data_IF_219948947786
#
_entry.id   IF_219948947786
#
_cell.length_a   1.000
_cell.length_b   1.000
_cell.length_c   1.000
_cell.angle_alpha   90.00
_cell.angle_beta   90.00
_cell.angle_gamma   90.00
#
_symmetry.space_group_name_H-M   'P 1'
#
loop_
_entity.id
_entity.type
_entity.pdbx_description
1 polymer ?
#
# COMPACT_ATOMS: atom_id res chain seq x y z
N UNK A 1 24.13 44.04 -37.96
CA UNK A 1 23.22 43.36 -36.68
C UNK A 1 23.38 41.65 -36.77
N UNK A 2 24.51 41.17 -37.94
CA UNK A 2 24.44 40.06 -37.92
C UNK A 2 25.56 39.22 -37.21
N UNK A 3 26.23 40.83 -36.92
CA UNK A 3 28.18 40.40 -36.91
C UNK A 3 28.38 39.87 -34.93
N UNK A 4 27.71 40.59 -34.47
CA UNK A 4 27.65 40.47 -33.07
C UNK A 4 27.24 39.33 -32.43
N UNK A 5 26.16 38.59 -32.96
CA UNK A 5 25.29 37.30 -32.45
C UNK A 5 26.05 36.05 -32.59
N UNK A 6 26.84 36.49 -33.87
CA UNK A 6 27.98 35.06 -33.60
C UNK A 6 29.35 34.86 -32.72
N UNK A 7 29.33 36.31 -32.36
CA UNK A 7 30.42 36.42 -31.27
C UNK A 7 29.97 35.86 -30.15
N UNK A 8 28.70 36.49 -29.57
CA UNK A 8 28.20 35.55 -28.41
C UNK A 8 28.38 34.08 -28.11
N UNK A 9 27.63 33.38 -29.36
CA UNK A 9 27.86 32.29 -29.53
C UNK A 9 29.26 30.99 -29.50
N UNK A 10 30.00 32.03 -29.86
CA UNK A 10 31.26 30.94 -29.96
C UNK A 10 31.82 31.36 -28.60
N UNK A 11 31.39 32.43 -27.41
CA UNK A 11 32.13 32.41 -26.42
C UNK A 11 31.27 31.79 -25.24
N UNK A 12 30.06 31.86 -25.61
CA UNK A 12 29.30 30.95 -24.86
C UNK A 12 29.44 29.76 -24.77
N UNK A 13 29.80 28.69 -26.46
CA UNK A 13 30.17 27.13 -26.31
C UNK A 13 31.76 27.29 -25.71
N UNK A 14 32.36 27.90 -26.12
CA UNK A 14 33.91 28.19 -25.04
C UNK A 14 33.90 27.70 -24.12
N UNK A 15 33.00 28.09 -23.15
CA UNK A 15 32.95 27.83 -21.74
C UNK A 15 32.07 27.44 -20.52
N UNK A 16 31.35 26.49 -22.03
CA UNK A 16 30.26 25.25 -22.15
C UNK A 16 31.51 24.24 -22.07
N UNK A 17 32.58 24.26 -22.98
CA UNK A 17 33.26 22.96 -23.05
C UNK A 17 34.24 23.24 -22.61
N UNK A 18 34.97 23.93 -21.69
CA UNK A 18 35.93 24.04 -20.48
C UNK A 18 35.51 23.73 -19.66
N UNK A 19 34.29 23.90 -19.18
CA UNK A 19 33.62 23.81 -17.72
C UNK A 19 33.57 21.72 -18.00
N UNK A 20 33.05 21.72 -19.32
CA UNK A 20 32.41 20.27 -19.76
C UNK A 20 33.98 19.14 -19.54
N UNK A 21 35.14 20.22 -19.75
CA UNK A 21 36.64 19.60 -19.82
C UNK A 21 37.11 19.38 -18.34
N UNK A 22 36.76 20.31 -17.45
CA UNK A 22 36.77 20.20 -16.18
C UNK A 22 36.11 19.45 -15.47
N UNK A 23 35.26 19.40 -15.85
CA UNK A 23 33.84 17.81 -14.76
C UNK A 23 34.51 16.28 -15.42
N UNK A 24 34.64 16.43 -16.51
CA UNK A 24 35.11 14.92 -16.94
C UNK A 24 36.64 14.63 -16.73
N UNK A 25 37.46 15.25 -15.89
CA UNK A 25 38.47 15.30 -15.77
C UNK A 25 38.40 14.62 -14.01
N UNK A 26 37.30 14.82 -13.45
CA UNK A 26 37.72 14.72 -12.21
C UNK A 26 36.70 13.09 -12.01
N UNK A 27 35.74 12.99 -12.98
CA UNK A 27 34.85 11.57 -12.93
C UNK A 27 35.54 10.53 -13.67
N UNK A 28 37.27 10.88 -14.34
CA UNK A 28 37.47 9.55 -14.72
C UNK A 28 38.35 8.46 -13.78
N UNK A 29 38.05 8.67 -13.05
CA UNK A 29 38.75 7.82 -11.96
C UNK A 29 37.99 7.46 -10.70
N UNK A 30 36.47 7.40 -10.88
CA UNK A 30 35.74 6.80 -9.78
C UNK A 30 35.74 4.93 -10.17
N UNK A 31 36.62 4.03 -9.07
CA UNK A 31 36.49 3.02 -9.50
C UNK A 31 35.46 1.94 -9.54
N UNK A 32 34.86 1.49 -10.44
CA UNK A 32 33.29 0.87 -10.51
C UNK A 32 32.66 0.07 -9.35
N UNK A 33 33.90 -0.46 -8.86
CA UNK A 33 33.58 -0.96 -7.42
C UNK A 33 33.16 -0.02 -6.26
N UNK A 34 34.02 1.55 -6.43
CA UNK A 34 33.13 2.80 -5.70
C UNK A 34 31.89 3.17 -5.88
N UNK A 35 31.70 3.32 -7.02
CA UNK A 35 30.21 3.61 -7.70
C UNK A 35 29.27 2.45 -7.00
N UNK A 36 29.72 0.83 -7.12
CA UNK A 36 28.94 -0.11 -6.80
C UNK A 36 28.54 0.30 -5.20
N UNK A 37 29.73 0.01 -4.40
CA UNK A 37 29.48 0.33 -3.08
C UNK A 37 28.77 1.39 -2.56
N UNK A 38 29.06 2.89 -3.39
CA UNK A 38 28.16 3.56 -2.95
C UNK A 38 26.57 3.99 -3.27
N UNK A 39 26.19 3.02 -4.69
CA UNK A 39 25.04 2.72 -4.66
C UNK A 39 24.38 1.61 -3.89
N UNK A 40 25.11 0.29 -3.93
CA UNK A 40 24.83 -0.41 -2.63
C UNK A 40 24.48 0.11 -0.65
N UNK A 41 25.30 1.41 -1.00
CA UNK A 41 25.46 1.78 0.49
C UNK A 41 23.88 2.98 0.31
N UNK A 42 23.12 3.20 -0.77
CA UNK A 42 22.42 4.31 -1.02
C UNK A 42 20.85 3.41 -0.94
N UNK A 43 20.93 2.18 -0.90
CA UNK A 43 19.78 1.23 -0.84
C UNK A 43 19.09 0.67 0.62
N UNK A 44 17.82 1.36 0.30
CA UNK A 44 17.02 1.32 1.56
C UNK A 44 17.49 0.00 2.14
N UNK A 45 16.86 -0.09 3.81
CA UNK A 45 16.49 -1.37 4.27
C UNK A 45 15.44 -2.67 3.66
N UNK A 46 14.35 -2.00 2.86
CA UNK A 46 12.99 -2.35 2.84
C UNK A 46 13.51 -3.29 1.25
N UNK A 47 14.31 -2.34 0.33
CA UNK A 47 14.78 -2.53 -1.22
C UNK A 47 15.67 -3.82 -1.04
N UNK A 48 16.57 -3.39 0.07
CA UNK A 48 17.77 -4.45 0.67
C UNK A 48 16.79 -6.27 0.31
N UNK A 49 15.87 -6.66 1.08
CA UNK A 49 15.59 -7.23 2.31
C UNK A 49 14.64 -8.00 0.90
N UNK A 50 13.50 -6.86 0.28
CA UNK A 50 12.93 -7.29 -0.95
C UNK A 50 13.77 -8.07 -2.27
N UNK A 51 14.66 -7.84 -2.21
CA UNK A 51 15.55 -8.03 -3.38
C UNK A 51 15.91 -9.51 -2.99
N UNK A 52 16.32 -9.78 -1.69
CA UNK A 52 17.04 -10.60 -1.15
C UNK A 52 15.81 -11.83 -1.13
N UNK A 53 14.35 -11.62 -0.94
CA UNK A 53 13.10 -12.30 -1.24
C UNK A 53 12.35 -12.58 -2.37
N UNK A 54 12.69 -11.51 -3.68
CA UNK A 54 12.23 -11.48 -4.52
C UNK A 54 12.21 -12.74 -5.55
N UNK A 55 11.15 -13.14 -6.12
CA UNK A 55 11.21 -14.36 -7.08
C UNK A 55 10.82 -13.97 -8.49
N UNK A 56 12.36 -14.08 -9.37
CA UNK A 56 11.64 -13.29 -10.99
C UNK A 56 11.04 -14.69 -11.44
N UNK A 57 9.91 -13.77 -12.32
CA UNK A 57 8.81 -14.92 -12.91
C UNK A 57 8.47 -14.16 -14.12
N UNK A 58 8.56 -14.77 -15.35
CA UNK A 58 8.68 -14.02 -16.80
C UNK A 58 7.26 -14.23 -17.09
N UNK A 59 6.67 -13.15 -18.35
CA UNK A 59 5.40 -12.37 -18.12
C UNK A 59 4.24 -13.82 -18.37
N UNK A 60 5.13 -14.68 -19.10
CA UNK A 60 4.01 -16.01 -19.84
C UNK A 60 3.32 -16.43 -17.82
N UNK A 61 4.44 -16.76 -17.09
CA UNK A 61 4.70 -17.40 -15.56
C UNK A 61 3.67 -16.53 -14.64
N UNK A 62 3.82 -15.12 -14.79
CA UNK A 62 3.05 -13.88 -14.11
C UNK A 62 1.73 -13.99 -14.78
N UNK A 63 1.52 -14.23 -16.22
CA UNK A 63 -0.49 -14.74 -16.56
C UNK A 63 -1.13 -16.02 -16.03
N UNK A 64 -0.19 -16.79 -16.16
CA UNK A 64 -0.06 -18.23 -15.70
C UNK A 64 -0.36 -18.31 -14.02
N UNK A 65 0.28 -17.30 -13.22
CA UNK A 65 -0.16 -16.89 -12.34
C UNK A 65 -1.09 -16.57 -11.35
N UNK A 66 -1.33 -15.19 -12.23
CA UNK A 66 -2.56 -14.78 -12.60
C UNK A 66 -3.54 -15.49 -12.78
N UNK A 67 -3.83 -16.07 -13.62
CA UNK A 67 -5.12 -17.00 -13.77
C UNK A 67 -5.39 -18.31 -12.81
N UNK A 68 -4.24 -18.68 -12.68
CA UNK A 68 -4.24 -19.56 -11.53
C UNK A 68 -4.67 -19.08 -9.97
N UNK A 69 -4.75 -18.02 -9.56
CA UNK A 69 -4.71 -17.82 -8.50
C UNK A 69 -6.31 -17.19 -8.28
N UNK A 70 -6.06 -16.30 -9.81
CA UNK A 70 -7.67 -16.03 -9.65
C UNK A 70 -8.82 -16.85 -9.51
N UNK A 71 -8.67 -18.29 -10.31
CA UNK A 71 -9.47 -19.72 -10.41
C UNK A 71 -9.39 -19.85 -8.69
N UNK A 72 -8.10 -20.10 -8.29
CA UNK A 72 -8.11 -20.56 -6.85
C UNK A 72 -8.38 -20.00 -5.72
N UNK A 73 -8.08 -18.54 -5.63
CA UNK A 73 -9.07 -17.70 -4.96
C UNK A 73 -10.71 -17.69 -4.93
N UNK A 74 -11.37 -18.09 -6.19
CA UNK A 74 -12.55 -18.20 -6.52
C UNK A 74 -13.39 -19.22 -5.53
N UNK A 75 -12.60 -20.68 -5.93
CA UNK A 75 -12.91 -21.90 -5.62
C UNK A 75 -12.29 -21.45 -4.19
N UNK A 76 -11.01 -21.72 -3.29
CA UNK A 76 -11.01 -21.48 -1.82
C UNK A 76 -10.28 -19.54 -1.87
N UNK A 77 -11.25 -18.83 -1.28
CA UNK A 77 -10.10 -17.60 -0.64
C UNK A 77 -9.98 -17.86 0.26
N UNK A 78 -9.88 -18.96 1.32
CA UNK A 78 -9.05 -18.90 2.16
C UNK A 78 -7.58 -19.67 2.16
N UNK A 79 -7.18 -19.68 0.80
CA UNK A 79 -5.87 -19.06 0.14
C UNK A 79 -5.31 -17.94 0.33
N UNK A 80 -5.59 -17.23 1.20
CA UNK A 80 -4.85 -15.88 1.40
C UNK A 80 -3.57 -15.63 0.10
N UNK A 81 -2.22 -16.90 0.17
CA UNK A 81 -1.35 -16.98 -1.47
C UNK A 81 -2.05 -16.46 -2.37
N UNK A 82 -3.29 -17.28 -3.00
CA UNK A 82 -3.91 -16.96 -4.00
C UNK A 82 -3.80 -15.57 -4.63
N UNK A 83 -5.36 -14.64 -3.43
CA UNK A 83 -5.19 -13.57 -3.81
C UNK A 83 -4.10 -12.54 -3.22
N UNK A 84 -2.61 -13.17 -2.71
CA UNK A 84 -1.53 -12.19 -2.69
C UNK A 84 -0.63 -12.17 -4.34
N UNK A 85 -0.80 -13.48 -5.18
CA UNK A 85 -0.14 -13.60 -6.23
C UNK A 85 -0.99 -13.15 -7.09
N UNK A 86 -2.61 -13.34 -6.94
CA UNK A 86 -3.29 -12.34 -7.84
C UNK A 86 -3.05 -10.73 -7.58
N UNK A 87 -2.73 -10.66 -6.32
CA UNK A 87 -2.67 -8.91 -6.38
C UNK A 87 -1.52 -8.34 -6.86
N UNK A 88 -0.15 -9.65 -7.09
CA UNK A 88 1.38 -8.52 -7.29
C UNK A 88 1.23 -9.09 -9.16
N UNK A 89 0.47 -9.53 -9.46
CA UNK A 89 0.76 -9.92 -11.02
C UNK A 89 -0.43 -9.35 -12.04
N UNK A 90 -1.43 -8.80 -11.14
CA UNK A 90 -2.35 -7.38 -12.13
C UNK A 90 -2.53 -5.88 -11.23
N UNK A 91 -1.82 -5.85 -10.18
CA UNK A 91 -1.88 -4.57 -9.83
C UNK A 91 -1.08 -3.59 -9.59
N UNK A 92 -0.05 -3.73 -11.29
CA UNK A 92 1.13 -2.93 -11.24
C UNK A 92 0.59 -1.58 -11.70
N UNK A 93 -0.44 -1.09 -12.82
CA UNK A 93 -0.91 0.46 -12.91
C UNK A 93 -1.52 1.09 -11.66
N UNK A 94 -2.74 -0.07 -11.16
CA UNK A 94 -3.06 0.40 -9.72
C UNK A 94 -2.29 1.04 -8.76
N UNK A 95 -1.14 -0.01 -8.62
CA UNK A 95 -0.11 0.79 -7.40
C UNK A 95 0.42 1.78 -8.01
N UNK A 96 1.02 2.14 -9.30
CA UNK A 96 1.32 3.34 -9.80
C UNK A 96 0.50 4.52 -9.53
N UNK A 97 -0.83 4.53 -9.58
CA UNK A 97 -1.51 5.65 -9.38
C UNK A 97 -1.68 5.68 -7.52
N UNK A 98 -1.55 4.65 -7.09
CA UNK A 98 -1.42 4.77 -5.58
C UNK A 98 -0.19 5.53 -5.30
N UNK A 99 0.90 4.91 -5.70
CA UNK A 99 2.33 5.53 -5.65
C UNK A 99 2.19 7.37 -6.23
N UNK A 100 2.04 7.64 -6.95
CA UNK A 100 1.28 8.73 -7.52
C UNK A 100 0.68 9.98 -6.81
N UNK A 101 -0.58 9.49 -5.81
CA UNK A 101 -1.51 10.13 -5.10
C UNK A 101 -0.32 10.39 -3.61
N UNK A 102 0.52 9.30 -3.52
CA UNK A 102 0.88 9.27 -2.18
C UNK A 102 2.49 10.09 -2.25
N UNK A 103 2.99 10.35 -3.54
CA UNK A 103 4.01 11.21 -4.13
C UNK A 103 3.64 12.85 -3.94
N UNK A 104 2.00 13.16 -4.11
CA UNK A 104 1.36 13.94 -4.28
C UNK A 104 1.45 14.56 -3.17
N UNK A 105 1.26 14.38 -1.93
CA UNK A 105 1.55 14.56 -0.10
C UNK A 105 1.95 14.71 0.08
N UNK A 106 2.53 15.68 1.29
CA UNK A 106 3.40 15.73 2.05
C UNK A 106 3.72 14.08 3.01
N UNK A 107 2.92 14.03 3.77
CA UNK A 107 2.66 12.61 4.73
C UNK A 107 3.27 11.46 3.53
N UNK A 108 2.43 10.98 2.06
CA UNK A 108 2.64 10.30 1.56
C UNK A 108 4.37 10.16 1.00
N UNK A 109 5.05 11.40 0.40
CA UNK A 109 6.59 11.30 0.60
C UNK A 109 7.32 11.15 1.25
N UNK A 110 6.99 10.95 3.15
CA UNK A 110 7.68 10.60 3.99
C UNK A 110 7.49 9.27 4.08
N UNK A 111 6.35 8.73 4.01
CA UNK A 111 5.77 7.43 4.03
C UNK A 111 7.22 6.26 2.72
N UNK A 112 6.90 6.81 1.88
CA UNK A 112 7.41 6.55 0.51
C UNK A 112 9.05 6.74 0.90
N UNK A 113 9.60 7.57 1.94
CA UNK A 113 11.43 7.57 2.00
C UNK A 113 11.51 6.92 3.04
N UNK A 114 10.83 6.88 4.06
CA UNK A 114 10.90 5.85 5.54
C UNK A 114 10.93 4.65 5.24
N UNK A 115 9.76 4.43 4.35
CA UNK A 115 9.07 3.07 4.15
C UNK A 115 8.84 2.24 5.59
N UNK A 116 8.52 2.76 5.86
CA UNK A 116 7.77 2.11 7.55
C UNK A 116 6.70 0.66 7.58
N UNK A 117 6.93 0.06 8.37
CA UNK A 117 6.55 -1.56 8.51
C UNK A 117 5.99 -1.95 9.46
N UNK A 118 4.47 -2.36 10.16
CA UNK A 118 3.72 -2.45 10.61
C UNK A 118 3.90 -4.33 10.96
N UNK A 119 4.40 -4.56 11.54
CA UNK A 119 4.78 -5.84 11.82
C UNK A 119 5.11 -6.30 13.47
N UNK A 120 5.23 -7.23 13.86
CA UNK A 120 5.98 -7.07 15.33
C UNK A 120 6.89 -7.19 16.06
N UNK A 121 7.86 -6.92 14.82
CA UNK A 121 9.27 -6.09 15.20
C UNK A 121 8.91 -4.71 15.41
N UNK A 122 7.95 -3.84 14.78
CA UNK A 122 8.26 -2.86 14.58
C UNK A 122 7.26 -1.91 15.44
N UNK A 123 5.84 -2.71 16.03
CA UNK A 123 4.65 -2.79 16.85
C UNK A 123 5.03 -2.99 18.21
N UNK A 124 5.34 -2.64 19.00
CA UNK A 124 4.74 -3.13 20.67
C UNK A 124 3.51 -3.19 20.80
N UNK A 125 2.92 -4.72 20.81
CA UNK A 125 1.45 -4.87 20.85
C UNK A 125 1.34 -4.49 22.42
N UNK A 126 2.36 -5.07 23.50
CA UNK A 126 2.13 -5.27 24.83
C UNK A 126 1.57 -3.38 25.27
N UNK A 127 2.74 -2.76 24.39
CA UNK A 127 2.11 -1.01 24.70
C UNK A 127 1.00 -0.42 24.18
N UNK A 128 0.72 -1.13 22.79
CA UNK A 128 -1.18 -0.94 22.32
C UNK A 128 -1.92 -1.15 23.09
N UNK A 129 -2.01 -2.49 23.93
CA UNK A 129 -3.17 -2.92 25.07
C UNK A 129 -3.11 -2.10 25.80
N UNK A 130 -2.08 -1.30 26.55
CA UNK A 130 -1.89 -0.46 27.55
C UNK A 130 -2.59 0.84 27.51
N UNK A 131 -2.74 1.27 26.27
CA UNK A 131 -3.61 2.42 26.00
C UNK A 131 -4.77 2.68 26.02
N UNK A 132 -5.42 4.17 26.37
CA UNK A 132 -6.98 4.73 26.81
C UNK A 132 -7.27 4.12 25.36
N UNK A 133 -8.87 3.52 25.68
CA UNK A 133 -9.89 2.81 24.77
C UNK A 133 -10.01 3.21 23.77
N UNK A 134 -10.01 4.71 23.96
CA UNK A 134 -10.28 5.85 22.44
C UNK A 134 -9.34 5.64 21.70
N UNK A 135 -7.80 5.15 21.88
CA UNK A 135 -6.69 5.39 20.63
C UNK A 135 -7.30 4.49 19.70
N UNK A 136 -6.44 4.68 18.61
CA UNK A 136 -5.94 3.78 17.56
C UNK A 136 -5.00 2.98 18.12
N UNK A 137 -4.06 2.55 18.87
CA UNK A 137 -3.13 1.85 19.22
C UNK A 137 -3.99 0.78 20.25
N UNK A 138 -4.85 1.23 20.86
CA UNK A 138 -5.87 0.40 21.65
C UNK A 138 -6.90 -0.58 20.63
N UNK A 139 -7.17 0.69 20.11
CA UNK A 139 -8.61 -0.32 18.94
C UNK A 139 -7.94 -1.19 18.26
N UNK A 140 -6.53 -0.77 17.62
CA UNK A 140 -5.91 -2.18 16.85
C UNK A 140 -5.51 -3.44 17.93
N UNK A 141 -5.12 -2.96 18.47
CA UNK A 141 -4.65 -4.13 19.84
C UNK A 141 -5.67 -4.90 20.51
N UNK A 142 -7.16 -4.43 20.37
CA UNK A 142 -8.60 -5.03 20.43
C UNK A 142 -8.94 -5.59 18.87
N UNK A 143 -8.65 -5.16 18.18
CA UNK A 143 -9.00 -5.93 16.84
C UNK A 143 -8.49 -7.78 16.32
N UNK A 144 -7.05 -7.41 16.66
CA UNK A 144 -6.46 -7.98 16.29
C UNK A 144 -6.41 -9.18 17.60
N UNK A 145 -6.55 -8.50 18.88
CA UNK A 145 -7.11 -10.42 19.46
C UNK A 145 -8.57 -10.67 19.88
N UNK A 146 -9.44 -9.39 19.08
CA UNK A 146 -10.62 -10.17 19.01
C UNK A 146 -11.16 -11.11 17.86
N UNK A 147 -10.14 -10.67 16.91
CA UNK A 147 -9.92 -11.48 15.42
C UNK A 147 -8.99 -12.82 15.66
N UNK A 148 -8.55 -13.03 16.39
CA UNK A 148 -7.21 -13.71 16.58
C UNK A 148 -6.28 -13.76 15.52
N UNK A 149 -5.78 -12.73 14.92
CA UNK A 149 -5.06 -12.25 13.85
C UNK A 149 -3.30 -11.41 14.54
N UNK A 150 -2.76 -11.51 13.61
CA UNK A 150 -1.17 -11.31 13.81
C UNK A 150 -1.03 -10.03 12.63
N UNK A 151 -0.14 -8.97 13.04
CA UNK A 151 0.22 -7.81 12.24
C UNK A 151 1.09 -9.31 10.98
N UNK A 152 1.49 -10.05 11.72
CA UNK A 152 3.09 -10.80 10.58
C UNK A 152 1.89 -11.72 9.95
N UNK A 153 0.61 -12.18 9.76
CA UNK A 153 -0.36 -12.71 8.61
C UNK A 153 -0.36 -12.59 7.54
N UNK A 154 0.11 -11.25 7.17
CA UNK A 154 0.41 -10.87 5.62
C UNK A 154 1.87 -11.37 5.13
N UNK A 155 1.55 -11.70 4.25
CA UNK A 155 2.41 -12.76 3.21
C UNK A 155 3.33 -11.70 2.92
N UNK A 156 4.79 -11.54 2.75
CA UNK A 156 5.80 -10.86 1.88
C UNK A 156 5.40 -11.16 0.34
N UNK A 157 5.23 -9.39 -0.05
CA UNK A 157 5.17 -9.35 -1.92
C UNK A 157 6.71 -10.01 -2.33
N UNK A 158 6.80 -11.16 -3.36
CA UNK A 158 7.32 -11.50 -4.02
C UNK A 158 7.76 -11.80 -4.90
N UNK A 159 6.73 -11.09 -6.39
CA UNK A 159 6.43 -11.37 -7.64
C UNK A 159 6.63 -10.42 -8.57
N UNK A 160 6.85 -9.57 -7.52
CA UNK A 160 7.08 -8.02 -8.52
C UNK A 160 8.38 -7.72 -8.47
N UNK A 161 8.35 -6.73 -9.94
CA UNK A 161 9.79 -6.45 -10.16
C UNK A 161 10.42 -5.48 -9.58
N UNK A 162 9.57 -4.52 -9.57
CA UNK A 162 9.52 -2.92 -8.81
C UNK A 162 9.98 -2.89 -7.52
N UNK A 163 11.33 -2.42 -6.82
CA UNK A 163 10.95 -2.52 -5.13
C UNK A 163 10.20 -1.41 -4.80
N UNK A 164 9.79 -0.44 -5.41
CA UNK A 164 8.75 0.51 -5.22
C UNK A 164 7.31 0.31 -4.85
N UNK A 165 7.21 -0.34 -6.43
CA UNK A 165 5.81 -0.78 -5.92
C UNK A 165 5.41 -1.74 -5.15
N UNK A 166 6.85 -2.83 -5.35
CA UNK A 166 6.35 -3.92 -3.56
C UNK A 166 6.44 -3.29 -2.74
N UNK A 167 7.14 -2.53 -2.32
CA UNK A 167 7.22 -1.40 -0.89
C UNK A 167 5.31 -0.84 -1.11
N UNK A 168 4.98 -0.51 -1.93
CA UNK A 168 3.22 -0.13 -2.05
C UNK A 168 2.36 -0.99 -1.63
N UNK A 169 2.91 -2.19 -2.39
CA UNK A 169 1.53 -3.19 -2.44
C UNK A 169 2.26 -4.12 -0.71
N UNK A 170 3.08 -4.03 0.39
CA UNK A 170 3.51 -4.05 0.98
C UNK A 170 2.92 -3.38 2.16
N UNK A 171 2.87 -1.98 2.20
CA UNK A 171 2.18 -1.43 2.64
C UNK A 171 0.35 -1.39 2.55
N UNK A 172 -0.18 -1.60 1.41
CA UNK A 172 -1.48 -2.20 1.66
C UNK A 172 -1.87 -3.40 2.12
N UNK A 173 -1.02 -4.31 2.22
CA UNK A 173 -1.30 -5.52 2.81
C UNK A 173 -1.12 -5.12 4.56
N UNK A 174 -0.23 -4.72 4.98
CA UNK A 174 0.14 -4.69 6.18
C UNK A 174 -0.35 -3.35 6.95
N UNK A 175 -1.82 -2.32 6.31
CA UNK A 175 -2.49 -1.49 6.48
C UNK A 175 -4.29 -2.02 6.33
N UNK A 176 -4.15 -2.93 6.11
CA UNK A 176 -5.59 -3.27 6.18
C UNK A 176 -6.30 -3.97 7.22
N UNK A 177 -5.79 -4.35 8.26
CA UNK A 177 -6.25 -4.33 9.74
C UNK A 177 -6.33 -2.98 9.94
N UNK A 178 -5.49 -2.39 10.10
CA UNK A 178 -5.69 -1.44 10.05
C UNK A 178 -7.39 -0.39 9.47
N UNK A 179 -7.36 -0.78 8.56
CA UNK A 179 -7.93 -0.19 7.92
C UNK A 179 -9.83 -0.92 8.16
N UNK A 180 -9.11 -2.13 8.66
CA UNK A 180 -10.53 -2.54 8.74
C UNK A 180 -11.20 -2.01 10.51
N UNK A 181 -10.02 -1.93 11.20
CA UNK A 181 -10.38 -0.87 12.87
C UNK A 181 -10.34 -0.18 12.68
N UNK A 182 -10.46 1.25 12.00
CA UNK A 182 -11.07 2.91 11.64
C UNK A 182 -12.56 2.22 11.13
N UNK A 183 -12.84 1.45 10.42
CA UNK A 183 -14.18 1.16 9.42
C UNK A 183 -15.31 0.49 10.87
N UNK A 184 -14.76 0.01 11.76
CA UNK A 184 -15.42 -0.88 12.38
C UNK A 184 -15.78 -1.94 12.27
N UNK A 185 -14.70 -2.73 11.65
CA UNK A 185 -15.47 -3.93 10.22
C UNK A 185 -14.71 -5.15 11.32
N UNK A 186 -15.47 -5.98 11.17
CA UNK A 186 -14.92 -7.57 11.81
C UNK A 186 -14.47 -8.06 10.35
N UNK A 187 -13.81 -9.00 10.41
CA UNK A 187 -13.06 -10.24 9.45
C UNK A 187 -14.19 -11.60 9.02
N UNK A 188 -15.20 -11.20 9.60
CA UNK A 188 -15.95 -12.34 9.34
C UNK A 188 -16.66 -11.61 7.89
N UNK A 189 -17.55 -12.64 6.97
CA UNK A 189 -17.41 -12.58 5.49
C UNK A 189 -18.68 -11.08 5.03
N UNK A 190 -19.07 -10.38 6.12
CA UNK A 190 -19.96 -9.50 5.68
C UNK A 190 -18.85 -8.03 6.00
N UNK A 191 -18.16 -8.60 7.14
CA UNK A 191 -17.08 -7.30 7.23
C UNK A 191 -16.55 -6.84 5.64
N UNK A 192 -15.77 -8.20 5.73
CA UNK A 192 -14.62 -8.36 4.80
C UNK A 192 -14.88 -7.92 3.21
N UNK A 193 -16.07 -8.24 2.99
CA UNK A 193 -16.99 -7.79 1.86
C UNK A 193 -17.00 -6.73 1.60
N UNK A 194 -17.34 -5.81 2.56
CA UNK A 194 -17.29 -4.38 2.94
C UNK A 194 -16.46 -3.31 2.85
N UNK A 195 -15.34 -3.60 3.80
CA UNK A 195 -14.29 -3.13 3.32
C UNK A 195 -13.90 -3.18 2.15
N UNK A 196 -13.72 -4.23 1.38
CA UNK A 196 -12.91 -4.82 0.48
C UNK A 196 -13.80 -3.77 -1.27
N UNK A 197 -15.11 -3.22 -0.65
CA UNK A 197 -15.41 -2.12 -1.74
C UNK A 197 -14.52 -1.07 -1.22
N UNK A 198 -14.47 -0.38 0.27
CA UNK A 198 -13.78 0.50 0.02
C UNK A 198 -12.41 0.45 -0.05
N UNK A 199 -11.30 -0.54 -0.30
CA UNK A 199 -10.37 -0.55 -0.31
C UNK A 199 -10.50 -0.35 -1.73
N UNK A 200 -11.26 -1.37 -2.51
CA UNK A 200 -11.14 -1.38 -4.20
C UNK A 200 -11.38 0.20 -4.90
N UNK A 201 -11.96 0.74 -4.10
CA UNK A 201 -12.61 2.46 -4.52
C UNK A 201 -11.53 3.20 -3.83
N UNK A 202 -11.01 3.10 -2.83
CA UNK A 202 -9.57 3.95 -2.43
C UNK A 202 -8.15 3.66 -3.27
N UNK A 203 -8.29 2.27 -3.49
CA UNK A 203 -6.90 1.77 -4.00
C UNK A 203 -6.91 1.92 -5.45
N UNK A 204 -8.01 1.36 -6.29
CA UNK A 204 -7.89 1.18 -7.16
C UNK A 204 -7.60 -0.51 -7.69
N UNK A 205 -7.54 -1.34 -6.92
CA UNK A 205 -6.34 -2.84 -7.02
C UNK A 205 -7.67 -3.61 -7.13
N UNK A 206 -7.70 -4.06 -8.63
CA UNK A 206 -8.03 -5.32 -9.55
C UNK A 206 -8.50 -6.08 -8.34
N UNK A 207 -7.48 -6.87 -7.33
CA UNK A 207 -8.04 -7.80 -6.40
C UNK A 207 -8.90 -7.71 -5.38
N UNK A 208 -9.06 -6.22 -4.69
CA UNK A 208 -10.12 -5.45 -4.20
C UNK A 208 -11.48 -5.43 -4.90
N UNK A 209 -11.54 -4.90 -5.94
CA UNK A 209 -12.66 -5.49 -7.03
C UNK A 209 -13.46 -6.30 -7.12
N UNK A 210 -12.50 -7.63 -7.04
CA UNK A 210 -12.90 -9.16 -7.76
C UNK A 210 -12.92 -9.52 -5.92
N UNK A 211 -12.55 -9.18 -5.06
CA UNK A 211 -12.94 -9.65 -3.62
C UNK A 211 -14.50 -9.11 -3.18
N UNK A 212 -14.43 -8.09 -3.26
CA UNK A 212 -15.66 -7.67 -3.16
C UNK A 212 -16.92 -8.29 -3.91
N UNK A 213 -16.66 -8.37 -5.24
CA UNK A 213 -17.65 -8.91 -6.37
C UNK A 213 -18.21 -9.98 -5.45
N UNK A 214 -16.76 -11.03 -6.11
CA UNK A 214 -16.87 -12.64 -6.02
C UNK A 214 -17.33 -12.87 -4.20
N UNK A 215 -16.56 -12.19 -3.30
CA UNK A 215 -17.14 -12.55 -2.05
C UNK A 215 -18.92 -12.67 -1.57
N UNK A 216 -19.23 -11.26 -2.60
CA UNK A 216 -20.69 -11.27 -1.73
C UNK A 216 -21.60 -11.90 -2.35
N UNK A 217 -21.05 -13.40 -3.53
CA UNK A 217 -21.90 -14.30 -3.77
C UNK A 217 -22.10 -15.53 -2.80
N UNK A 218 -20.71 -15.41 -2.19
CA UNK A 218 -21.02 -16.31 -1.03
C UNK A 218 -21.86 -16.50 0.44
N UNK A 219 -22.66 -15.15 0.17
CA UNK A 219 -23.31 -14.89 1.37
C UNK A 219 -24.57 -15.55 1.27
N UNK A 220 -24.74 -16.00 2.60
CA UNK A 220 -26.14 -16.83 2.72
C UNK A 220 -27.35 -15.69 2.89
N UNK A 221 -28.47 -16.16 2.63
CA UNK A 221 -30.00 -15.18 2.15
C UNK A 221 -29.70 -14.26 3.40
N UNK A 222 -29.56 -14.45 4.81
CA UNK A 222 -29.61 -13.61 6.03
C UNK A 222 -28.76 -12.20 5.81
N UNK A 223 -27.44 -12.92 5.60
CA UNK A 223 -26.31 -12.06 5.50
C UNK A 223 -26.48 -11.20 4.21
N UNK A 224 -27.02 -11.75 3.26
CA UNK A 224 -27.16 -11.30 1.60
C UNK A 224 -28.14 -9.94 1.92
N UNK A 225 -29.10 -10.03 2.30
CA UNK A 225 -30.25 -8.69 2.76
C UNK A 225 -29.47 -8.01 3.55
N UNK A 226 -28.93 -8.20 4.88
CA UNK A 226 -28.34 -7.14 5.43
C UNK A 226 -27.18 -6.61 4.73
N UNK A 227 -26.58 -7.18 3.95
CA UNK A 227 -25.24 -6.72 2.94
C UNK A 227 -26.01 -5.26 1.90
N UNK A 228 -27.06 -5.96 1.24
CA UNK A 228 -27.65 -5.41 0.34
C UNK A 228 -28.35 -3.85 0.77
N UNK A 229 -28.90 -3.87 1.97
CA UNK A 229 -29.74 -2.99 2.76
C UNK A 229 -29.04 -2.00 3.41
N UNK A 230 -27.72 -2.12 4.16
CA UNK A 230 -26.84 -1.81 4.89
C UNK A 230 -25.36 -1.77 4.63
N UNK A 231 -24.78 -3.00 4.00
CA UNK A 231 -22.99 -2.56 4.42
C UNK A 231 -23.22 -2.36 2.86
N UNK A 232 -23.61 -2.34 1.96
CA UNK A 232 -23.00 -1.87 0.53
C UNK A 232 -23.55 -0.63 0.68
N UNK A 233 -24.24 0.03 0.73
CA UNK A 233 -24.67 1.48 0.55
C UNK A 233 -23.56 2.30 1.07
N UNK A 234 -23.34 1.49 2.53
CA UNK A 234 -22.19 2.12 3.22
C UNK A 234 -20.92 2.44 2.77
N UNK A 235 -20.66 0.77 2.02
CA UNK A 235 -19.28 0.90 1.93
C UNK A 235 -18.65 1.58 0.52
N UNK A 236 -19.71 1.76 -0.47
CA UNK A 236 -19.31 2.68 -1.43
C UNK A 236 -19.59 3.98 -1.08
N UNK A 237 -20.40 4.21 -0.49
CA UNK A 237 -20.34 6.02 0.18
C UNK A 237 -18.95 6.29 1.04
N UNK A 238 -18.38 5.26 1.78
CA UNK A 238 -16.87 5.49 2.95
C UNK A 238 -16.30 5.09 1.35
N UNK A 239 -15.88 4.09 0.36
CA UNK A 239 -14.95 3.99 -0.56
C UNK A 239 -14.89 5.41 -1.22
N UNK A 240 -15.74 6.23 -1.67
CA UNK A 240 -15.81 7.31 -3.06
C UNK A 240 -15.23 8.40 -2.06
N UNK A 241 -15.57 8.32 -0.55
CA UNK A 241 -15.44 10.11 0.48
C UNK A 241 -14.12 9.84 1.33
N UNK A 242 -13.61 8.51 1.75
CA UNK A 242 -12.75 8.74 2.35
C UNK A 242 -11.35 9.07 1.56
N UNK A 243 -10.61 9.99 2.65
CA UNK A 243 -9.14 10.13 1.94
C UNK A 243 -8.19 8.87 1.60
N UNK A 244 -7.59 9.33 0.46
CA UNK A 244 -6.53 8.21 0.97
C UNK A 244 -5.80 7.45 1.48
N UNK A 245 -5.90 6.44 2.13
CA UNK A 245 -5.93 5.40 3.14
C UNK A 245 -3.86 4.97 2.88
N UNK A 246 -3.83 4.74 1.99
CA UNK A 246 -1.95 4.61 1.41
C UNK A 246 -1.12 5.75 2.02
N UNK A 247 -1.78 7.22 2.10
CA UNK A 247 -1.21 8.13 2.42
C UNK A 247 -1.35 8.37 3.93
N UNK A 248 -2.09 7.89 4.91
CA UNK A 248 -1.62 7.65 6.48
C UNK A 248 -0.62 7.19 6.84
N UNK A 249 0.06 8.12 7.80
CA UNK A 249 1.02 7.50 8.65
C UNK A 249 1.02 7.07 9.44
N UNK A 250 0.14 5.90 9.81
CA UNK A 250 -0.77 5.05 10.80
C UNK A 250 0.63 4.98 12.22
N UNK A 251 1.87 4.56 11.98
CA UNK A 251 2.68 4.45 12.61
C UNK A 251 2.91 5.54 13.72
N UNK A 252 2.98 6.81 13.33
CA UNK A 252 3.14 7.81 13.96
C UNK A 252 1.91 8.35 14.81
N UNK A 253 0.71 7.77 14.65
CA UNK A 253 -0.98 8.16 15.45
C UNK A 253 -1.42 7.14 16.30
N UNK A 254 -0.42 5.69 17.05
CA UNK A 254 -1.16 5.32 17.82
C UNK A 254 -1.76 5.51 18.87
N UNK A 255 -1.23 6.76 19.77
CA UNK A 255 -1.92 7.83 20.44
C UNK A 255 -3.00 8.55 20.08
N UNK A 256 -3.12 8.68 18.65
CA UNK A 256 -4.97 9.58 18.26
C UNK A 256 -6.19 9.27 18.72
N UNK A 257 -6.74 9.80 18.71
CA UNK A 257 -8.24 9.54 19.29
C UNK A 257 -8.55 8.80 17.92
N UNK A 258 -9.59 7.67 17.84
CA UNK A 258 -9.86 7.23 16.52
C UNK A 258 -10.81 7.70 16.07
N UNK A 259 -12.29 8.74 16.83
CA UNK A 259 -12.98 9.17 16.19
C UNK A 259 -12.63 10.15 15.59
N UNK A 260 -11.56 10.76 16.09
CA UNK A 260 -10.73 12.20 15.48
C UNK A 260 -9.86 11.58 14.06
N UNK A 261 -9.69 10.35 14.22
CA UNK A 261 -9.02 9.19 12.54
C UNK A 261 -9.87 9.26 11.78
N UNK A 262 -11.44 9.21 12.14
CA UNK A 262 -12.26 8.81 11.67
C UNK A 262 -13.28 10.58 10.76
N UNK A 263 -13.17 11.18 11.51
CA UNK A 263 -13.56 12.60 11.25
C UNK A 263 -12.42 12.93 10.14
N UNK A 264 -11.48 13.00 10.32
CA UNK A 264 -10.30 13.52 9.52
C UNK A 264 -10.16 12.76 8.70
N UNK A 265 -10.20 11.31 8.44
CA UNK A 265 -10.24 10.86 6.93
C UNK A 265 -11.73 10.62 6.08
N UNK A 266 -12.72 11.05 7.01
CA UNK A 266 -13.84 10.88 6.45
C UNK A 266 -14.99 9.84 6.56
N UNK A 267 -14.30 9.25 7.19
CA UNK A 267 -15.16 7.51 7.50
C UNK A 267 -16.25 7.97 8.40
N UNK A 268 -17.95 7.35 7.72
CA UNK A 268 -18.47 7.14 8.55
C UNK A 268 -18.95 5.88 9.16
N UNK A 269 -18.86 5.66 10.23
CA UNK A 269 -19.34 4.32 10.79
C UNK A 269 -20.62 3.62 10.55
N UNK A 270 -20.67 2.50 10.34
CA UNK A 270 -21.77 1.70 10.10
C UNK A 270 -22.87 1.90 11.12
N UNK A 271 -24.20 2.21 11.66
CA UNK A 271 -24.86 1.92 12.54
C UNK A 271 -25.05 1.06 13.08
N UNK A 272 -25.26 0.48 14.57
CA UNK A 272 -25.94 -0.78 15.02
C UNK A 272 -26.89 -1.47 14.35
N UNK A 273 -27.22 -2.23 13.45
CA UNK A 273 -28.03 -2.68 12.72
C UNK A 273 -29.33 -2.99 13.45
N UNK A 274 -29.04 -3.82 14.79
CA UNK A 274 -30.03 -3.64 15.67
C UNK A 274 -31.00 -2.79 15.95
N UNK A 275 -30.29 -1.50 15.96
CA UNK A 275 -31.17 0.10 15.81
C UNK A 275 -31.48 0.40 14.88
N UNK A 276 -31.79 -0.53 13.69
CA UNK A 276 -32.15 -0.01 12.22
C UNK A 276 -33.36 -1.02 12.11
#
# INVERSE_FOLDING_TARGET
MQTLQKLSKIVSTARINSQRRIITSSLAHIPENQIKNDAESQIDKFTKEFNERKIEISDFQRALLAVGSSVSALLDPRRHDMIACLGETTGDQALMQIYEKMMASEEGRQIISEKPRINTKTVNLDELKIMPENTLGYQYWKFLNDNQVTPDSRLDVRFMDDPMLAYVMTRYREVHDLIHTVLGMKTNMLGEVAVKWVEALNTGLPMCYGGAIFGAMRLKTKHRKLYQQYYLPWALKNGRNTKPLMNVYWEKRWQQDIGDIQKELRIELLPPIDLL
#
